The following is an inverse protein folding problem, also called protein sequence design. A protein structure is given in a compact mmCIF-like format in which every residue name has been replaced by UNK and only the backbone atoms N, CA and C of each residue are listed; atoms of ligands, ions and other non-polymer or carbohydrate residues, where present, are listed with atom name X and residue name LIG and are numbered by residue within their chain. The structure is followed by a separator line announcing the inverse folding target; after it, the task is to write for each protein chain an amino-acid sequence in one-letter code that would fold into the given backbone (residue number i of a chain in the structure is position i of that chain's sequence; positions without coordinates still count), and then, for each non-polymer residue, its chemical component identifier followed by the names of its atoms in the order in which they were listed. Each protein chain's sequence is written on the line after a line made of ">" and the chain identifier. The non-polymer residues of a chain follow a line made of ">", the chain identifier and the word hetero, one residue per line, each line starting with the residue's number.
data_IF_398902723214
#
_entry.id   IF_398902723214
#
_cell.length_a   1.000
_cell.length_b   1.000
_cell.length_c   1.000
_cell.angle_alpha   90.00
_cell.angle_beta   90.00
_cell.angle_gamma   90.00
#
_symmetry.space_group_name_H-M   'P 1'
#
loop_
_entity.id
_entity.type
_entity.pdbx_description
1 polymer ?
#
# COMPACT_ATOMS: atom_id res chain seq x y z
N UNK A 1 -9.06 23.20 -7.49
CA UNK A 1 -7.18 23.03 -7.44
C UNK A 1 -7.40 21.54 -6.63
N UNK A 2 -7.33 20.70 -7.01
CA UNK A 2 -6.88 19.61 -6.37
C UNK A 2 -5.69 19.10 -6.20
N UNK A 3 -5.34 18.84 -5.09
CA UNK A 3 -3.88 18.64 -4.28
C UNK A 3 -3.60 17.34 -4.54
N UNK A 4 -2.21 17.44 -5.19
CA UNK A 4 -1.74 15.96 -5.69
C UNK A 4 -1.33 15.60 -4.84
N UNK A 5 -0.71 14.20 -4.37
CA UNK A 5 0.45 13.39 -3.53
C UNK A 5 1.35 12.79 -4.33
N UNK A 6 1.56 13.53 -5.25
CA UNK A 6 3.00 13.32 -5.75
C UNK A 6 4.19 13.38 -5.05
N UNK A 7 5.07 12.05 -5.06
CA UNK A 7 5.97 11.97 -4.19
C UNK A 7 5.67 11.70 -2.99
N UNK A 8 4.86 11.50 -2.48
CA UNK A 8 4.12 11.06 -1.18
C UNK A 8 4.07 9.64 -0.90
N UNK A 9 4.28 9.18 0.32
CA UNK A 9 4.12 7.58 -0.18
C UNK A 9 3.25 6.96 1.45
N UNK A 10 2.85 6.66 0.96
CA UNK A 10 1.17 6.25 1.84
C UNK A 10 1.29 4.81 2.24
N UNK A 11 1.48 4.39 3.78
CA UNK A 11 1.44 2.34 3.49
C UNK A 11 -0.05 2.65 4.49
N UNK A 12 -0.79 1.84 3.59
CA UNK A 12 -1.95 1.58 3.99
C UNK A 12 -2.12 -0.64 4.44
N UNK A 13 -2.51 -0.58 5.48
CA UNK A 13 -3.37 -2.30 6.27
C UNK A 13 -4.61 -2.03 5.93
N UNK A 14 -4.49 -3.45 6.19
CA UNK A 14 -6.01 -3.99 5.90
C UNK A 14 -6.24 -2.97 4.59
N UNK A 15 -5.45 -3.36 3.47
CA UNK A 15 -6.48 -2.63 1.81
C UNK A 15 -7.36 -3.62 1.75
N UNK A 16 -7.21 -5.02 1.71
CA UNK A 16 -7.71 -6.06 0.62
C UNK A 16 -9.17 -5.33 0.62
N UNK A 17 -9.56 -4.90 1.53
CA UNK A 17 -10.97 -4.97 1.82
C UNK A 17 -11.60 -3.73 2.44
N UNK A 18 -13.27 -3.17 2.06
CA UNK A 18 -13.68 -2.42 3.02
C UNK A 18 -13.49 -1.06 2.70
N UNK A 19 -12.99 -0.13 3.82
CA UNK A 19 -12.67 0.78 4.11
C UNK A 19 -11.05 1.48 3.62
N UNK A 20 -10.17 0.55 4.22
CA UNK A 20 -8.91 0.26 3.86
C UNK A 20 -8.32 0.29 2.29
N UNK A 21 -9.34 -0.82 1.65
CA UNK A 21 -9.37 -0.46 0.07
C UNK A 21 -9.50 0.97 -0.58
N UNK A 22 -11.03 1.21 0.16
CA UNK A 22 -11.29 2.53 -0.69
C UNK A 22 -10.61 3.67 -0.43
N UNK A 23 -9.57 3.63 1.08
CA UNK A 23 -8.54 4.63 1.09
C UNK A 23 -7.30 4.33 0.20
N UNK A 24 -7.08 3.48 0.17
CA UNK A 24 -5.66 3.08 -0.89
C UNK A 24 -5.99 3.51 -2.05
N UNK A 25 -7.01 3.34 -2.48
CA UNK A 25 -7.61 3.56 -3.91
C UNK A 25 -7.83 5.39 -4.12
N UNK A 26 -8.29 5.66 -3.03
CA UNK A 26 -8.23 7.20 -3.14
C UNK A 26 -6.85 8.00 -3.23
N UNK A 27 -6.33 7.30 -2.34
CA UNK A 27 -4.59 7.97 -2.36
C UNK A 27 -4.09 7.58 -3.66
N UNK A 28 -4.16 6.18 -3.62
CA UNK A 28 -3.38 6.41 -5.72
C UNK A 28 -4.51 7.31 -6.80
N UNK A 29 -5.27 7.56 -6.67
CA UNK A 29 -5.61 8.64 -7.59
C UNK A 29 -5.42 9.82 -7.32
N UNK A 30 -4.63 10.38 -6.37
CA UNK A 30 -4.04 11.53 -5.86
C UNK A 30 -2.69 11.27 -6.14
N UNK A 31 -2.54 10.11 -7.24
CA UNK A 31 -0.37 9.94 -7.65
C UNK A 31 0.24 10.08 -6.13
N UNK A 32 -0.60 9.16 -5.51
CA UNK A 32 0.98 9.16 -4.03
C UNK A 32 1.28 7.51 -4.49
N UNK A 33 2.23 7.04 -3.98
CA UNK A 33 3.01 6.08 -3.57
C UNK A 33 2.30 5.33 -2.60
N UNK A 34 1.83 4.02 -3.24
CA UNK A 34 0.66 3.23 -1.80
C UNK A 34 0.86 2.48 -1.70
N UNK A 35 1.86 1.84 -0.45
CA UNK A 35 1.95 0.35 -0.14
C UNK A 35 0.68 -0.17 0.61
N UNK A 36 0.45 -1.22 0.15
CA UNK A 36 -0.73 -1.99 0.49
C UNK A 36 0.17 -2.99 1.71
N UNK A 37 -0.48 -3.44 2.66
CA UNK A 37 0.47 -4.94 3.17
C UNK A 37 -0.82 -5.53 4.40
N UNK A 38 -0.86 -6.74 3.62
CA UNK A 38 -1.66 -7.54 4.38
C UNK A 38 -0.95 -9.12 4.27
N UNK A 39 -1.50 -9.99 4.69
CA UNK A 39 -1.15 -11.02 5.20
C UNK A 39 -1.57 -12.36 4.41
N UNK A 40 -2.34 -12.10 3.18
CA UNK A 40 -2.30 -13.37 2.53
C UNK A 40 -1.55 -12.72 1.01
N UNK A 41 -1.02 -12.98 0.67
CA UNK A 41 -0.05 -12.99 -0.24
C UNK A 41 -0.77 -12.88 -1.94
N UNK A 42 -1.27 -13.63 -1.93
CA UNK A 42 -2.48 -13.28 -3.26
C UNK A 42 -3.52 -12.77 -3.09
N UNK A 43 -3.85 -12.67 -2.08
CA UNK A 43 -5.04 -11.54 -2.22
C UNK A 43 -4.42 -10.03 -2.18
N UNK A 44 -3.24 -10.12 -1.60
CA UNK A 44 -3.06 -8.60 -1.48
C UNK A 44 -2.17 -8.21 -3.02
N UNK A 45 -1.60 -9.39 -3.99
CA UNK A 45 -1.43 -9.02 -4.75
C UNK A 45 -2.33 -8.57 -5.98
N UNK A 46 -3.71 -9.21 -5.70
CA UNK A 46 -4.87 -8.86 -6.82
C UNK A 46 -5.30 -7.44 -6.21
N UNK A 47 -5.31 -7.24 -4.92
CA UNK A 47 -5.81 -6.09 -4.51
C UNK A 47 -4.57 -5.17 -5.46
N UNK A 48 -3.36 -4.90 -5.41
CA UNK A 48 -2.42 -4.09 -5.96
C UNK A 48 -3.24 -4.21 -6.95
N UNK A 49 -2.78 -5.32 -8.30
CA UNK A 49 -3.86 -5.31 -9.59
C UNK A 49 -4.75 -4.30 -9.90
N UNK A 50 -6.07 -4.21 -8.59
CA UNK A 50 -7.37 -4.02 -8.79
C UNK A 50 -6.70 -2.13 -8.90
N UNK A 51 -6.49 -2.27 -7.49
CA UNK A 51 -5.55 -0.83 -7.65
C UNK A 51 -4.77 -0.26 -8.41
N UNK A 52 -3.93 -0.44 -9.19
CA UNK A 52 -3.23 -0.02 -10.39
C UNK A 52 -4.32 0.19 -11.76
N UNK A 53 -5.35 -1.03 -11.53
CA UNK A 53 -6.14 -0.70 -12.80
C UNK A 53 -7.27 0.45 -12.66
N UNK A 54 -7.81 0.64 -11.35
CA UNK A 54 -8.87 1.57 -11.06
C UNK A 54 -7.86 3.05 -11.01
N UNK A 55 -6.87 2.94 -10.41
CA UNK A 55 -6.33 4.56 -9.98
C UNK A 55 -5.48 5.01 -11.61
N UNK A 56 -5.04 4.32 -12.55
CA UNK A 56 -4.34 4.53 -13.36
C UNK A 56 -3.35 4.99 -12.92
N UNK A 57 -2.27 4.26 -11.46
CA UNK A 57 -1.20 4.53 -10.81
C UNK A 57 -0.13 3.42 -10.85
N UNK A 58 0.38 3.61 -11.33
CA UNK A 58 1.61 2.30 -11.81
C UNK A 58 2.34 1.84 -10.51
N UNK A 59 2.13 3.55 -9.56
CA UNK A 59 2.98 3.19 -8.14
C UNK A 59 2.30 2.68 -7.01
N UNK A 60 1.47 1.19 -7.00
CA UNK A 60 0.88 0.50 -6.08
C UNK A 60 1.48 -0.72 -5.90
N UNK A 61 2.54 -0.60 -4.73
CA UNK A 61 3.26 -2.14 -4.37
C UNK A 61 2.43 -2.38 -2.96
N UNK A 62 3.22 -3.97 -2.62
CA UNK A 62 2.35 -4.69 -1.58
C UNK A 62 3.54 -5.12 -1.04
N UNK A 63 3.04 -5.20 0.14
CA UNK A 63 4.47 -6.04 1.57
C UNK A 63 3.42 -7.17 2.49
N UNK A 64 4.01 -7.93 2.34
CA UNK A 64 2.96 -9.50 3.02
C UNK A 64 4.10 -9.41 4.52
N UNK A 65 3.06 -9.25 5.51
CA UNK A 65 3.62 -9.32 7.06
C UNK A 65 2.22 -9.60 8.09
N UNK A 66 2.19 -10.16 8.81
CA UNK A 66 1.15 -10.57 10.07
C UNK A 66 1.41 -9.39 10.98
N UNK A 67 0.62 -8.43 10.62
CA UNK A 67 0.90 -7.45 11.71
C UNK A 67 0.55 -7.96 13.53
N UNK A 68 -0.23 -9.24 13.81
CA UNK A 68 0.37 -9.64 15.10
C UNK A 68 1.25 -10.13 15.27
N UNK A 69 2.27 -10.23 14.56
CA UNK A 69 3.51 -10.64 15.38
C UNK A 69 4.60 -9.89 15.35
N UNK A 70 5.08 -9.53 16.51
CA UNK A 70 6.10 -8.20 16.54
C UNK A 70 7.25 -8.15 15.88
N UNK A 71 7.39 -9.65 15.24
CA UNK A 71 9.23 -9.99 14.48
C UNK A 71 9.06 -9.23 13.24
N UNK A 72 7.47 -9.74 12.84
CA UNK A 72 6.68 -9.54 11.09
C UNK A 72 6.97 -7.78 11.34
N UNK A 73 6.85 -7.06 11.94
CA UNK A 73 6.44 -5.62 12.44
C UNK A 73 7.70 -5.03 12.09
N UNK A 74 8.37 -5.25 12.90
CA UNK A 74 9.90 -5.09 12.56
C UNK A 74 10.37 -5.04 11.52
N UNK A 75 9.92 -6.99 10.87
CA UNK A 75 10.76 -6.81 9.49
C UNK A 75 10.14 -5.81 8.47
N UNK A 76 8.84 -5.92 8.61
CA UNK A 76 8.22 -4.94 7.35
C UNK A 76 8.47 -3.64 8.03
N UNK A 77 8.61 -2.95 8.69
CA UNK A 77 9.19 -1.45 9.34
C UNK A 77 10.91 -1.73 8.65
N UNK A 78 11.98 -2.35 8.95
CA UNK A 78 12.74 -2.74 8.26
C UNK A 78 13.10 -2.51 6.43
N UNK A 79 12.51 -3.40 6.32
CA UNK A 79 11.56 -3.02 4.87
C UNK A 79 11.30 -2.29 3.96
N UNK A 80 10.29 -1.53 4.69
CA UNK A 80 9.87 -0.14 4.22
C UNK A 80 11.25 0.73 4.09
N UNK A 81 11.85 0.91 4.94
CA UNK A 81 12.29 1.64 5.46
C UNK A 81 13.69 1.81 4.45
N UNK A 82 14.37 0.61 4.12
CA UNK A 82 15.34 -0.08 3.42
C UNK A 82 14.60 0.14 1.55
N UNK A 83 13.89 0.91 1.80
CA UNK A 83 13.17 0.48 0.56
C UNK A 83 12.79 1.84 -0.13
N UNK A 84 12.29 2.60 0.39
CA UNK A 84 11.76 3.83 0.55
C UNK A 84 12.19 4.98 1.39
N UNK A 85 13.54 4.80 1.91
CA UNK A 85 14.21 5.90 2.50
C UNK A 85 15.32 6.37 1.51
N UNK A 86 14.43 7.73 1.21
CA UNK A 86 15.91 8.80 0.51
C UNK A 86 15.71 9.71 1.11
#
# INVERSE_FOLDING_TARGET
>A
MSARMQGKICLVTGATAGIGKATALGLARLDARVVIVGRNAGLTEETVKELRRESRNSQVESLVADLSSQAEVRRLAATFQQRYDK
#
